data_IF_395139177164
#
_entry.id   IF_395139177164
#
_cell.length_a   1.000
_cell.length_b   1.000
_cell.length_c   1.000
_cell.angle_alpha   90.00
_cell.angle_beta   90.00
_cell.angle_gamma   90.00
#
_symmetry.space_group_name_H-M   'P 1'
#
loop_
_entity.id
_entity.type
_entity.pdbx_description
1 polymer ?
#
# COMPACT_ATOMS: atom_id res chain seq x y z
N UNK A 1 -52.60 -10.15 -20.45
CA UNK A 1 -51.34 -9.83 -20.49
C UNK A 1 -50.73 -9.71 -19.15
N UNK A 2 -49.96 -10.48 -19.20
CA UNK A 2 -49.51 -10.90 -17.54
C UNK A 2 -48.32 -9.82 -16.58
N UNK A 3 -48.46 -9.34 -15.65
CA UNK A 3 -47.34 -8.08 -15.52
C UNK A 3 -46.22 -9.23 -14.44
N UNK A 4 -45.92 -10.19 -14.59
CA UNK A 4 -45.57 -10.68 -13.43
C UNK A 4 -44.02 -10.58 -14.25
N UNK A 5 -43.27 -10.37 -15.80
CA UNK A 5 -42.06 -10.37 -16.38
C UNK A 5 -41.55 -8.86 -15.84
N UNK A 6 -42.01 -8.40 -14.95
CA UNK A 6 -41.15 -6.79 -14.23
C UNK A 6 -39.37 -7.78 -13.36
N UNK A 7 -38.51 -7.79 -14.09
CA UNK A 7 -36.93 -8.46 -14.42
C UNK A 7 -36.99 -8.86 -11.81
N UNK A 8 -37.76 -9.92 -12.32
CA UNK A 8 -37.18 -10.61 -11.03
C UNK A 8 -35.46 -11.06 -10.79
N UNK A 9 -34.97 -10.37 -10.73
CA UNK A 9 -33.27 -10.20 -10.12
C UNK A 9 -33.74 -11.16 -8.94
N UNK A 10 -33.29 -12.18 -9.35
CA UNK A 10 -32.96 -13.60 -8.53
C UNK A 10 -32.10 -12.86 -7.27
N UNK A 11 -32.70 -13.17 -6.14
CA UNK A 11 -31.61 -13.04 -4.73
C UNK A 11 -30.62 -13.83 -4.91
N UNK A 12 -29.85 -14.64 -5.05
CA UNK A 12 -28.93 -15.20 -5.61
C UNK A 12 -27.72 -14.20 -7.11
N UNK A 13 -28.50 -13.23 -8.03
CA UNK A 13 -28.24 -12.70 -8.76
C UNK A 13 -27.58 -11.46 -8.19
N UNK A 14 -28.13 -11.01 -7.05
CA UNK A 14 -28.17 -9.97 -5.96
C UNK A 14 -26.79 -10.33 -5.42
N UNK A 15 -26.62 -11.58 -4.85
CA UNK A 15 -25.51 -12.26 -3.97
C UNK A 15 -24.23 -12.67 -4.82
N UNK A 16 -24.74 -12.99 -6.27
CA UNK A 16 -23.35 -13.09 -7.08
C UNK A 16 -23.16 -11.64 -7.44
N UNK A 17 -23.18 -10.50 -7.42
CA UNK A 17 -23.10 -9.28 -7.73
C UNK A 17 -22.76 -8.64 -6.55
N UNK A 18 -23.25 -8.98 -5.25
CA UNK A 18 -22.43 -8.45 -4.13
C UNK A 18 -21.07 -8.70 -4.02
N UNK A 19 -20.77 -10.42 -4.09
CA UNK A 19 -19.92 -11.30 -4.16
C UNK A 19 -18.50 -11.06 -5.15
N UNK A 20 -19.24 -10.51 -6.34
CA UNK A 20 -18.47 -9.93 -7.11
C UNK A 20 -18.03 -8.61 -7.31
N UNK A 21 -18.84 -7.98 -6.72
CA UNK A 21 -17.79 -6.86 -5.98
C UNK A 21 -17.26 -6.75 -4.58
N UNK A 22 -17.12 -7.64 -3.91
CA UNK A 22 -16.22 -8.51 -3.21
C UNK A 22 -15.49 -9.07 -4.18
N UNK A 23 -14.65 -8.90 -4.51
CA UNK A 23 -13.70 -9.23 -5.59
C UNK A 23 -12.61 -8.32 -4.53
N UNK A 24 -12.38 -8.66 -3.29
CA UNK A 24 -11.72 -7.72 -2.14
C UNK A 24 -10.47 -7.88 -2.66
N UNK A 25 -10.05 -7.12 -3.05
CA UNK A 25 -8.60 -6.18 -3.60
C UNK A 25 -7.81 -6.97 -2.44
N UNK A 26 -6.60 -7.32 -1.91
CA UNK A 26 -6.40 -7.82 -1.14
C UNK A 26 -5.55 -6.61 -0.71
N UNK A 27 -5.41 -5.50 0.96
CA UNK A 27 -5.34 -4.80 1.32
C UNK A 27 -3.60 -4.32 1.34
N UNK A 28 -3.35 -5.64 0.83
CA UNK A 28 -1.14 -5.28 0.13
C UNK A 28 -1.48 -5.12 -1.31
N UNK A 29 -2.72 -5.12 -2.00
CA UNK A 29 -2.15 -4.45 -3.48
C UNK A 29 -2.72 -3.71 -3.77
N UNK A 30 -3.30 -2.87 -2.68
CA UNK A 30 -4.17 -1.97 -3.00
C UNK A 30 -2.89 -0.79 -2.97
N UNK A 31 -2.45 -0.25 -3.71
CA UNK A 31 -1.41 1.21 -3.64
C UNK A 31 -1.29 2.30 -3.49
N UNK A 32 0.06 2.65 -2.65
CA UNK A 32 -0.31 3.75 -1.82
C UNK A 32 -0.33 5.24 -2.57
N UNK A 33 -1.48 6.16 -2.96
CA UNK A 33 -1.56 7.23 -3.08
C UNK A 33 -0.50 8.12 -2.88
N UNK A 34 0.34 9.03 -3.11
CA UNK A 34 1.48 9.69 -2.56
C UNK A 34 1.51 11.25 -2.46
N UNK A 35 0.57 11.66 -3.44
CA UNK A 35 0.27 13.26 -3.19
C UNK A 35 -1.16 13.23 -2.10
N UNK A 36 -1.30 14.91 -2.00
CA UNK A 36 -2.63 15.35 -1.17
C UNK A 36 -3.33 15.45 -1.73
N UNK A 37 -4.20 15.80 -0.88
CA UNK A 37 -5.53 15.85 -1.01
C UNK A 37 -6.14 16.84 -1.84
N UNK A 38 -5.49 18.11 -1.69
CA UNK A 38 -5.42 19.38 -3.09
C UNK A 38 -5.21 18.80 -4.31
N UNK A 39 -4.18 17.95 -5.13
CA UNK A 39 -3.52 17.23 -6.01
C UNK A 39 -4.93 16.30 -6.36
N UNK A 40 -5.39 15.46 -5.26
CA UNK A 40 -6.28 14.80 -5.72
C UNK A 40 -7.55 15.66 -5.98
N UNK A 41 -8.22 16.04 -5.79
CA UNK A 41 -9.22 17.44 -6.15
C UNK A 41 -9.06 17.74 -7.30
N UNK A 42 -7.84 18.60 -7.78
CA UNK A 42 -7.93 19.06 -9.06
C UNK A 42 -7.30 18.27 -10.12
N UNK A 43 -7.05 16.89 -9.90
CA UNK A 43 -6.69 15.55 -11.05
C UNK A 43 -7.83 14.81 -11.08
N UNK A 44 -8.45 15.22 -10.09
CA UNK A 44 -10.32 14.38 -10.38
C UNK A 44 -10.13 13.11 -9.34
N UNK A 45 -8.84 12.72 -8.75
CA UNK A 45 -8.44 11.42 -8.09
C UNK A 45 -8.70 10.80 -6.88
N UNK A 46 -9.69 11.91 -6.58
CA UNK A 46 -10.06 12.10 -5.08
C UNK A 46 -10.65 10.31 -4.12
N UNK A 47 -11.34 10.32 -4.96
CA UNK A 47 -11.74 8.44 -4.57
C UNK A 47 -10.41 7.07 -4.48
N UNK A 48 -9.71 7.24 -5.65
CA UNK A 48 -8.39 6.96 -5.02
C UNK A 48 -7.72 7.49 -3.84
N UNK A 49 -7.54 8.37 -3.83
CA UNK A 49 -6.93 9.18 -2.49
C UNK A 49 -7.66 8.30 -1.02
N UNK A 50 -8.89 8.77 -1.16
CA UNK A 50 -9.88 8.28 0.08
C UNK A 50 -9.69 6.66 0.15
N UNK A 51 -9.52 5.86 -0.89
CA UNK A 51 -9.34 4.73 -0.88
C UNK A 51 -8.18 4.04 0.00
N UNK A 52 -7.01 5.09 -0.30
CA UNK A 52 -5.81 4.90 0.22
C UNK A 52 -5.35 5.21 1.35
N UNK A 53 -6.11 6.32 1.25
CA UNK A 53 -6.32 6.69 3.16
C UNK A 53 -6.85 6.00 3.91
N UNK A 54 -7.70 5.46 3.71
CA UNK A 54 -8.43 4.39 4.29
C UNK A 54 -7.97 3.20 4.40
N UNK A 55 -7.23 2.76 3.69
CA UNK A 55 -6.38 1.67 3.87
C UNK A 55 -4.42 1.77 4.32
N UNK A 56 -4.27 3.14 4.30
CA UNK A 56 -3.69 3.37 5.36
C UNK A 56 -3.98 3.74 6.70
N UNK A 57 -4.97 3.97 7.40
CA UNK A 57 -5.36 4.31 8.69
C UNK A 57 -5.58 2.80 9.05
N UNK A 58 -6.03 1.69 8.13
CA UNK A 58 -6.29 0.27 8.78
C UNK A 58 -5.02 -0.16 8.73
N UNK A 59 -3.74 -0.16 8.05
CA UNK A 59 -2.11 -0.43 7.93
C UNK A 59 -1.85 0.07 9.87
N UNK A 60 -1.96 1.61 10.03
CA UNK A 60 -1.59 2.14 11.65
C UNK A 60 -2.56 1.26 12.39
N UNK A 61 -3.81 1.18 12.53
CA UNK A 61 -4.51 0.16 13.61
C UNK A 61 -3.35 -0.88 13.78
N UNK A 62 -3.37 -1.54 12.17
CA UNK A 62 -3.21 -3.28 12.61
C UNK A 62 -1.28 -3.11 12.93
N UNK A 63 -0.56 -1.52 12.82
CA UNK A 63 0.18 -1.56 13.44
C UNK A 63 0.21 -1.58 15.03
N UNK A 64 -0.97 -0.82 15.55
CA UNK A 64 -1.10 -0.60 16.95
C UNK A 64 -1.33 -1.84 17.37
N UNK A 65 -2.64 -2.35 16.83
CA UNK A 65 -2.62 -4.01 17.08
C UNK A 65 -1.52 -4.77 17.33
N UNK A 66 -0.42 -5.21 16.69
CA UNK A 66 0.95 -5.75 16.65
C UNK A 66 1.74 -5.58 17.71
N UNK A 67 1.76 -4.08 17.55
CA UNK A 67 2.57 -3.58 19.35
C UNK A 67 2.08 -4.02 20.17
N UNK A 68 0.99 -3.70 20.50
CA UNK A 68 -0.13 -3.96 21.97
C UNK A 68 0.02 -5.55 22.15
N UNK A 69 -0.11 -6.63 21.26
CA UNK A 69 -0.51 -8.06 21.79
C UNK A 69 1.09 -8.80 21.78
N UNK A 70 2.08 -7.67 20.80
CA UNK A 70 3.35 -8.60 20.67
C UNK A 70 4.13 -8.35 21.88
N UNK A 71 4.11 -7.12 22.51
CA UNK A 71 5.31 -6.77 23.73
C UNK A 71 5.08 -7.33 24.86
N UNK A 72 6.18 -7.63 25.45
CA UNK A 72 6.09 -8.39 26.96
C UNK A 72 6.60 -7.71 27.91
N UNK A 73 6.92 -6.30 27.74
CA UNK A 73 7.18 -5.35 28.64
C UNK A 73 8.59 -4.82 28.41
N UNK A 74 9.48 -5.61 27.81
CA UNK A 74 10.90 -5.58 27.91
C UNK A 74 11.12 -5.41 26.07
N UNK A 75 10.97 -6.36 25.41
CA UNK A 75 10.86 -6.67 23.90
C UNK A 75 9.82 -7.02 22.78
N UNK A 76 10.08 -6.48 21.70
CA UNK A 76 8.82 -6.58 20.86
C UNK A 76 9.17 -7.97 20.19
N UNK A 77 8.42 -8.76 20.02
CA UNK A 77 8.01 -9.80 19.31
C UNK A 77 8.77 -10.17 17.79
N UNK A 78 9.72 -11.12 17.49
CA UNK A 78 10.11 -11.26 16.15
C UNK A 78 9.58 -11.89 15.53
N UNK A 79 9.72 -10.91 14.18
CA UNK A 79 8.71 -11.55 13.12
C UNK A 79 6.81 -10.28 13.47
N UNK A 80 7.09 -9.91 13.84
CA UNK A 80 6.06 -8.73 14.33
C UNK A 80 5.65 -7.66 13.28
N UNK A 81 6.57 -7.12 12.94
CA UNK A 81 6.27 -6.51 11.92
C UNK A 81 6.60 -7.06 10.40
N UNK A 82 6.73 -8.15 10.30
CA UNK A 82 6.68 -9.32 8.71
C UNK A 82 4.94 -9.41 8.72
N UNK A 83 4.51 -10.09 9.76
CA UNK A 83 2.92 -10.32 9.97
C UNK A 83 2.23 -9.04 9.32
N UNK A 84 2.49 -7.72 9.77
CA UNK A 84 1.75 -6.68 9.31
C UNK A 84 1.77 -5.94 7.91
N UNK A 85 3.33 -6.50 7.19
CA UNK A 85 3.17 -6.34 5.99
C UNK A 85 3.42 -7.14 5.01
N UNK A 86 2.69 -8.61 5.53
CA UNK A 86 2.43 -9.49 4.63
C UNK A 86 1.10 -9.46 4.14
N UNK A 87 0.01 -8.56 5.11
CA UNK A 87 -1.17 -8.19 4.90
C UNK A 87 -1.49 -6.91 3.90
N UNK A 88 -0.77 -6.12 4.36
CA UNK A 88 -0.97 -4.84 3.81
C UNK A 88 0.24 -3.97 3.03
N UNK A 89 0.86 -4.95 2.47
CA UNK A 89 2.51 -4.83 1.88
C UNK A 89 3.67 -3.95 2.22
N UNK A 90 4.50 -4.68 1.87
CA UNK A 90 5.96 -3.29 2.92
C UNK A 90 5.63 -2.21 2.70
N UNK A 91 5.55 -1.26 1.31
CA UNK A 91 5.65 -0.30 0.69
C UNK A 91 4.63 0.66 1.87
N UNK A 92 3.08 -0.09 2.26
CA UNK A 92 2.37 0.82 2.48
C UNK A 92 2.93 0.81 4.24
N UNK A 93 3.16 -0.50 4.57
CA UNK A 93 3.72 -0.10 6.37
C UNK A 93 5.04 0.63 6.34
N UNK A 94 5.77 0.95 5.39
CA UNK A 94 6.74 1.69 5.63
C UNK A 94 6.92 3.44 5.29
N UNK A 95 5.59 3.57 4.54
CA UNK A 95 4.93 4.84 4.31
C UNK A 95 4.25 5.49 5.39
N UNK A 96 3.21 4.29 5.95
CA UNK A 96 2.65 5.00 7.49
C UNK A 96 3.81 4.99 8.71
N UNK A 97 4.94 4.25 8.76
CA UNK A 97 6.11 4.55 9.52
C UNK A 97 6.20 5.30 9.01
N UNK A 98 6.94 6.31 8.42
CA UNK A 98 7.84 7.15 7.82
C UNK A 98 6.93 8.51 8.24
N UNK A 99 5.36 8.45 7.74
CA UNK A 99 4.48 9.43 8.50
C UNK A 99 4.94 9.56 9.91
N UNK A 100 4.22 8.56 10.47
CA UNK A 100 4.31 8.55 11.76
C UNK A 100 5.26 9.07 12.56
N UNK A 101 6.59 8.96 11.81
CA UNK A 101 8.24 9.47 12.19
C UNK A 101 8.52 11.46 12.25
N UNK A 102 7.83 11.48 11.02
CA UNK A 102 7.81 13.03 10.63
C UNK A 102 6.96 13.36 11.07
N UNK A 103 5.73 13.32 11.89
CA UNK A 103 4.79 14.13 12.32
C UNK A 103 5.16 14.63 13.71
N UNK A 104 5.77 13.05 14.59
CA UNK A 104 6.55 12.92 15.44
C UNK A 104 8.14 12.95 15.79
N UNK A 105 8.68 13.99 15.03
CA UNK A 105 10.10 14.03 14.70
C UNK A 105 10.77 15.09 15.64
N UNK A 106 9.80 15.69 16.74
CA UNK A 106 10.22 16.07 18.12
C UNK A 106 11.20 15.51 19.11
N UNK A 107 9.98 13.76 18.81
CA UNK A 107 10.35 12.97 19.54
C UNK A 107 11.70 12.67 19.95
N UNK A 108 12.02 12.34 21.01
CA UNK A 108 13.29 12.03 21.15
C UNK A 108 14.09 10.43 21.18
N UNK A 109 13.07 9.86 21.62
CA UNK A 109 12.53 8.40 21.70
C UNK A 109 13.11 7.51 20.00
N UNK A 110 12.87 8.34 19.19
CA UNK A 110 13.28 7.84 17.89
C UNK A 110 14.64 8.10 17.41
N UNK A 111 15.31 6.76 17.05
CA UNK A 111 16.56 6.93 16.68
C UNK A 111 16.88 7.71 15.70
N UNK A 112 18.60 8.07 15.65
CA UNK A 112 18.71 9.18 14.79
C UNK A 112 18.79 8.06 13.53
N UNK A 113 18.80 7.02 13.41
CA UNK A 113 19.12 6.39 11.56
C UNK A 113 17.54 5.57 11.32
N UNK A 114 16.50 6.13 12.16
CA UNK A 114 14.98 5.82 11.62
C UNK A 114 14.34 7.45 11.06
N UNK A 115 14.98 8.65 11.95
CA UNK A 115 14.71 9.57 11.78
C UNK A 115 15.17 9.98 10.22
N UNK A 116 16.20 9.90 10.17
CA UNK A 116 17.12 10.20 8.56
C UNK A 116 16.40 9.01 7.39
N UNK A 117 16.14 7.74 7.96
CA UNK A 117 15.24 6.96 6.40
C UNK A 117 14.35 7.56 6.77
N UNK A 118 13.35 8.20 7.64
CA UNK A 118 11.47 8.67 7.54
C UNK A 118 12.06 9.97 6.43
N UNK A 119 12.73 10.86 6.54
CA UNK A 119 13.03 11.60 5.68
C UNK A 119 13.03 11.63 4.55
N UNK A 120 13.42 10.36 3.99
CA UNK A 120 13.75 10.18 2.38
C UNK A 120 12.20 9.83 2.01
N UNK A 121 11.44 9.50 2.74
CA UNK A 121 9.93 9.19 2.24
C UNK A 121 9.37 10.64 1.94
N UNK A 122 9.17 10.81 0.35
CA UNK A 122 8.25 12.08 0.03
C UNK A 122 6.83 11.84 0.31
N UNK A 123 6.56 12.90 1.52
CA UNK A 123 5.03 12.79 2.32
C UNK A 123 4.49 14.23 2.27
N UNK A 124 4.02 14.29 1.03
CA UNK A 124 3.51 15.42 1.22
C UNK A 124 2.48 16.25 2.39
N UNK A 125 2.73 17.62 2.57
CA UNK A 125 1.98 18.17 4.00
C UNK A 125 0.57 17.92 3.19
N UNK A 126 -0.49 17.98 4.11
CA UNK A 126 -1.83 18.03 3.98
C UNK A 126 -2.87 18.64 4.78
N UNK A 127 -2.38 20.16 4.37
CA UNK A 127 -2.80 21.14 5.51
C UNK A 127 -4.67 21.24 5.45
N UNK A 128 -5.14 21.24 6.03
CA UNK A 128 -6.76 21.53 6.37
C UNK A 128 -6.81 22.89 6.28
N UNK A 129 -8.23 23.42 6.79
CA UNK A 129 -8.20 25.10 5.92
C UNK A 129 -8.26 25.85 7.57
N UNK A 130 -8.07 24.70 8.90
CA UNK A 130 -8.05 25.35 10.34
C UNK A 130 -6.30 25.45 10.61
N UNK A 131 -5.41 24.46 9.43
CA UNK A 131 -3.86 24.59 9.37
C UNK A 131 -4.26 23.41 10.03
N UNK A 132 -4.31 22.43 10.23
CA UNK A 132 -3.59 21.20 11.22
C UNK A 132 -3.33 19.92 10.01
N UNK A 133 -1.99 19.66 9.87
CA UNK A 133 -1.92 18.52 8.88
C UNK A 133 -3.14 17.21 9.16
N UNK A 134 -3.27 16.60 8.43
CA UNK A 134 -4.38 15.52 7.76
C UNK A 134 -4.08 14.25 7.80
N UNK A 135 -2.36 14.30 7.69
CA UNK A 135 -1.45 13.15 7.82
C UNK A 135 -1.42 12.58 8.94
N UNK A 136 -1.77 13.45 9.90
CA UNK A 136 -2.02 12.68 11.61
C UNK A 136 -2.74 11.40 11.66
N UNK A 137 -4.04 11.83 10.58
CA UNK A 137 -5.01 10.95 10.81
C UNK A 137 -4.67 9.06 10.67
N UNK A 138 -3.34 9.03 9.45
CA UNK A 138 -2.59 7.31 9.62
C UNK A 138 -1.37 7.62 10.65
N UNK A 139 -1.08 8.28 11.35
CA UNK A 139 -0.01 8.55 12.36
C UNK A 139 0.07 7.66 13.58
N UNK A 140 0.69 6.35 14.03
CA UNK A 140 0.61 5.27 14.50
C UNK A 140 0.71 5.67 16.14
N UNK A 141 0.14 5.61 16.84
CA UNK A 141 -0.39 6.65 18.29
C UNK A 141 0.22 5.82 19.61
N UNK A 142 0.52 4.81 19.51
CA UNK A 142 1.46 3.68 20.34
C UNK A 142 2.97 4.76 20.62
N UNK A 143 3.47 4.01 22.10
CA UNK A 143 4.81 4.60 22.77
C UNK A 143 5.44 4.89 21.61
N UNK A 144 6.34 5.87 21.49
CA UNK A 144 7.13 6.23 20.38
C UNK A 144 8.49 5.16 20.76
N UNK A 145 9.23 5.23 21.40
CA UNK A 145 9.97 3.75 21.08
C UNK A 145 9.65 2.35 21.03
N UNK A 146 8.66 2.20 21.16
CA UNK A 146 7.93 0.76 21.07
C UNK A 146 7.74 1.15 18.59
N UNK A 147 7.50 2.39 18.60
CA UNK A 147 7.18 2.32 16.99
C UNK A 147 8.48 2.42 16.50
N UNK A 148 9.68 3.18 17.02
CA UNK A 148 10.91 2.52 16.94
C UNK A 148 11.44 1.31 16.94
N UNK A 149 11.19 0.59 17.92
CA UNK A 149 11.70 -1.05 17.55
C UNK A 149 11.33 -1.78 16.52
N UNK A 150 9.94 -1.36 16.34
CA UNK A 150 8.88 -1.99 15.19
C UNK A 150 9.44 -1.24 13.70
N UNK A 151 10.01 -0.14 13.73
CA UNK A 151 10.51 0.59 12.79
C UNK A 151 11.41 -0.33 11.76
N UNK A 152 12.71 -0.09 13.18
CA UNK A 152 14.06 -1.15 12.85
C UNK A 152 13.99 -2.37 12.37
N UNK A 153 12.53 -3.48 13.04
CA UNK A 153 11.78 -4.91 12.57
C UNK A 153 11.58 -4.54 11.45
N UNK A 154 10.64 -3.95 11.03
CA UNK A 154 10.12 -3.52 9.27
C UNK A 154 11.39 -3.17 8.08
N UNK A 155 12.61 -2.16 8.45
CA UNK A 155 13.26 -1.92 7.66
C UNK A 155 14.14 -3.36 7.43
N UNK A 156 14.60 -4.22 8.70
CA UNK A 156 15.42 -5.64 8.34
C UNK A 156 14.35 -6.32 7.71
N UNK A 157 12.74 -6.32 7.76
CA UNK A 157 12.39 -7.22 7.08
C UNK A 157 12.65 -6.93 5.81
N UNK A 158 12.48 -5.40 5.12
CA UNK A 158 12.65 -5.21 3.96
C UNK A 158 13.85 -5.32 3.07
N UNK A 159 14.98 -5.67 3.89
CA UNK A 159 16.70 -5.53 3.48
C UNK A 159 16.41 -7.04 3.10
N UNK A 160 15.70 -8.24 3.94
CA UNK A 160 15.68 -9.52 4.01
C UNK A 160 14.87 -10.03 2.31
N UNK A 161 13.95 -9.20 1.96
CA UNK A 161 13.57 -9.25 1.14
C UNK A 161 14.32 -9.45 -0.65
N UNK A 162 14.31 -10.45 -0.84
CA UNK A 162 15.50 -10.47 -2.15
C UNK A 162 14.43 -9.97 -3.14
N UNK A 163 15.42 -8.78 -3.73
CA UNK A 163 15.43 -7.91 -4.49
C UNK A 163 15.23 -8.58 -5.67
N UNK A 164 14.58 -8.96 -6.42
CA UNK A 164 14.59 -9.85 -7.73
C UNK A 164 15.37 -8.33 -8.91
N UNK A 165 16.85 -9.12 -8.90
CA UNK A 165 17.23 -8.39 -9.84
C UNK A 165 16.63 -7.51 -10.68
N UNK A 166 16.98 -5.89 -11.42
CA UNK A 166 16.28 -6.19 -12.56
C UNK A 166 16.53 -6.55 -13.61
N UNK A 167 18.04 -7.09 -13.36
CA UNK A 167 18.75 -8.18 -14.46
C UNK A 167 17.96 -9.42 -14.60
N UNK A 168 17.46 -9.99 -13.54
CA UNK A 168 16.01 -11.05 -13.90
C UNK A 168 14.87 -10.38 -14.22
N UNK A 169 14.51 -9.50 -13.86
CA UNK A 169 13.16 -8.91 -14.36
C UNK A 169 13.14 -8.43 -15.84
N UNK A 170 14.50 -7.71 -15.95
CA UNK A 170 14.59 -7.59 -17.87
C UNK A 170 14.70 -8.91 -18.81
N UNK A 171 15.79 -9.90 -17.81
CA UNK A 171 15.64 -11.34 -18.46
C UNK A 171 14.07 -11.90 -18.36
N UNK A 172 13.09 -11.32 -17.76
CA UNK A 172 12.29 -12.40 -17.36
C UNK A 172 10.58 -11.77 -18.97
N UNK A 173 11.27 -10.96 -18.49
CA UNK A 173 10.27 -9.66 -19.46
C UNK A 173 10.96 -9.81 -21.41
N UNK A 174 12.36 -10.05 -21.42
CA UNK A 174 12.52 -10.57 -22.49
C UNK A 174 12.07 -11.96 -22.93
N UNK A 175 11.95 -13.16 -22.29
CA UNK A 175 11.60 -13.92 -22.60
C UNK A 175 10.33 -14.20 -22.77
N UNK A 176 9.17 -13.30 -22.22
CA UNK A 176 8.13 -13.12 -22.74
C UNK A 176 7.88 -12.25 -24.09
N UNK A 177 8.68 -11.02 -24.51
CA UNK A 177 8.76 -10.90 -25.90
C UNK A 177 9.07 -11.55 -26.96
N UNK A 178 9.82 -12.08 -26.64
CA UNK A 178 10.34 -13.32 -27.41
C UNK A 178 9.04 -14.64 -27.76
N UNK A 179 8.47 -14.70 -27.03
CA UNK A 179 7.37 -15.57 -28.14
C UNK A 179 6.02 -14.81 -28.09
N UNK A 180 6.18 -13.72 -28.96
CA UNK A 180 5.78 -13.25 -29.68
C UNK A 180 6.12 -12.57 -30.72
N UNK A 181 6.86 -13.60 -32.07
CA UNK A 181 7.65 -12.96 -33.33
C UNK A 181 6.60 -12.94 -34.20
N UNK A 182 6.27 -12.10 -35.44
CA UNK A 182 5.90 -11.51 -36.04
C UNK A 182 6.05 -12.47 -37.28
N UNK A 183 5.15 -13.30 -37.70
CA UNK A 183 4.92 -13.59 -39.28
C UNK A 183 5.75 -12.98 -40.31
N UNK A 184 6.01 -13.34 -40.85
CA UNK A 184 7.25 -12.86 -42.11
C UNK A 184 6.23 -12.90 -43.15
N UNK A 185 5.71 -11.82 -43.64
CA UNK A 185 5.34 -11.81 -45.38
C UNK A 185 6.34 -12.05 -46.13
N UNK A 186 6.07 -12.94 -46.98
CA UNK A 186 6.93 -13.20 -48.31
C UNK A 186 6.61 -12.27 -49.26
N UNK A 187 7.05 -11.53 -49.57
CA UNK A 187 7.19 -10.92 -51.29
C UNK A 187 7.40 -11.81 -52.08
N UNK A 188 6.32 -11.76 -53.28
CA UNK A 188 6.36 -12.48 -54.40
C UNK A 188 6.28 -10.93 -55.35
N UNK A 189 7.64 -11.44 -56.20
CA UNK A 189 7.80 -10.53 -57.30
C UNK A 189 6.76 -11.20 -58.22
N UNK A 190 5.95 -10.12 -59.21
CA UNK A 190 5.20 -10.58 -60.46
C UNK A 190 5.98 -10.94 -61.95
N UNK A 191 6.43 -11.48 -62.03
CA UNK A 191 6.75 -12.16 -63.71
C UNK A 191 6.07 -11.40 -65.13
N UNK A 192 7.05 -10.84 -65.73
CA UNK A 192 6.44 -10.38 -67.02
C UNK A 192 7.65 -10.80 -68.17
#
# INVERSE_FOLDING_TARGET
MDFQELVAVTEAEIQTALAAAEEEVALSDLPVYRENFDYARECREVETYRISLQANIACKEAIEQAISQSYDGRRLAEGTAAKVMNQFGAERVLYVLANTIQQKEWDGRFTYPNKEWAKTVSIPPNMDSFGMDRNYAFAVSSHPGLIDLFVTQARKEMERQPRTSVREQLRQAQKETGKKAPATHKKKEPER
#
